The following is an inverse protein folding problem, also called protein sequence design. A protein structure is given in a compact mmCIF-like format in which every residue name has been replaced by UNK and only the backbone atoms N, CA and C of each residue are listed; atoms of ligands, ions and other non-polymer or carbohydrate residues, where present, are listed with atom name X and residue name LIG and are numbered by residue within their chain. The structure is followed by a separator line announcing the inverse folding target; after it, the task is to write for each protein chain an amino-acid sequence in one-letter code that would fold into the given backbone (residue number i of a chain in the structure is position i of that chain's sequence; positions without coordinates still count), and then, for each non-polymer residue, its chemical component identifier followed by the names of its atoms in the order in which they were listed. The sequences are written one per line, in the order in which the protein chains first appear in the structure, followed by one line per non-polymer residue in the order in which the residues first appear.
data_IF_069422881575
#
_entry.id   IF_069422881575
#
_cell.length_a   1.000
_cell.length_b   1.000
_cell.length_c   1.000
_cell.angle_alpha   90.00
_cell.angle_beta   90.00
_cell.angle_gamma   90.00
#
_symmetry.space_group_name_H-M   'P 1'
#
loop_
_entity.id
_entity.type
_entity.pdbx_description
1 polymer ?
#
# COMPACT_ATOMS: atom_id res chain seq x y z
N UNK A 1 -25.64 -32.88 13.06
CA UNK A 1 -25.21 -31.51 13.45
C UNK A 1 -23.30 -31.55 13.25
N UNK A 2 -23.38 -30.48 12.14
CA UNK A 2 -21.69 -30.50 11.74
C UNK A 2 -21.26 -29.17 12.55
N UNK A 3 -20.49 -29.24 12.80
CA UNK A 3 -19.35 -28.93 13.63
C UNK A 3 -18.24 -27.83 12.70
N UNK A 4 -18.11 -27.00 12.59
CA UNK A 4 -17.16 -26.28 11.49
C UNK A 4 -16.37 -25.33 12.56
N UNK A 5 -15.19 -25.92 12.28
CA UNK A 5 -13.68 -25.48 13.01
C UNK A 5 -12.98 -24.46 12.38
N UNK A 6 -12.99 -23.27 12.35
CA UNK A 6 -12.37 -22.43 11.61
C UNK A 6 -11.13 -22.08 12.29
N UNK A 7 -9.83 -21.65 11.54
CA UNK A 7 -8.59 -21.54 11.67
C UNK A 7 -8.37 -20.24 12.99
N UNK A 8 -9.16 -19.33 13.10
CA UNK A 8 -8.72 -18.14 14.00
C UNK A 8 -10.41 -17.35 13.47
N UNK A 9 -10.40 -15.95 14.23
CA UNK A 9 -11.73 -15.68 14.30
C UNK A 9 -11.96 -14.81 13.00
N UNK A 10 -10.74 -14.35 12.64
CA UNK A 10 -10.97 -13.35 11.51
C UNK A 10 -11.07 -14.07 10.05
N UNK A 11 -10.97 -15.99 10.07
CA UNK A 11 -10.69 -16.56 8.46
C UNK A 11 -12.08 -16.76 7.87
N UNK A 12 -12.02 -15.18 6.88
CA UNK A 12 -12.85 -15.35 5.97
C UNK A 12 -13.20 -16.62 4.97
N UNK A 13 -11.97 -17.01 4.29
CA UNK A 13 -11.79 -17.81 3.18
C UNK A 13 -11.91 -19.02 4.04
N UNK A 14 -11.44 -19.46 4.74
CA UNK A 14 -12.13 -20.87 5.54
C UNK A 14 -13.75 -20.98 5.95
N UNK A 15 -14.66 -19.94 6.84
CA UNK A 15 -15.44 -19.66 6.48
C UNK A 15 -16.38 -19.91 4.96
N UNK A 16 -16.00 -19.27 4.41
CA UNK A 16 -16.39 -18.97 3.25
C UNK A 16 -16.22 -20.37 2.04
N UNK A 17 -15.37 -21.11 2.14
CA UNK A 17 -15.42 -22.39 1.59
C UNK A 17 -16.20 -23.33 2.30
N UNK A 18 -16.18 -23.37 3.76
CA UNK A 18 -17.42 -24.02 4.51
C UNK A 18 -18.88 -24.10 4.11
N UNK A 19 -18.96 -22.43 4.42
CA UNK A 19 -20.59 -22.36 3.88
C UNK A 19 -20.72 -22.42 2.78
N UNK A 20 -19.85 -22.32 2.06
CA UNK A 20 -20.02 -22.75 0.29
C UNK A 20 -20.25 -24.69 0.23
N UNK A 21 -19.97 -25.35 1.37
CA UNK A 21 -19.89 -26.28 0.95
C UNK A 21 -21.07 -26.92 1.46
N UNK A 22 -21.70 -26.54 2.53
CA UNK A 22 -22.57 -26.67 3.56
C UNK A 22 -23.67 -25.99 2.61
N UNK A 23 -23.86 -25.31 2.03
CA UNK A 23 -24.98 -24.81 0.75
C UNK A 23 -24.99 -25.92 -0.45
N UNK A 24 -24.21 -26.00 -0.74
CA UNK A 24 -24.01 -27.52 -2.02
C UNK A 24 -24.63 -28.80 -1.47
N UNK A 25 -24.67 -28.80 -0.40
CA UNK A 25 -24.88 -30.24 0.21
C UNK A 25 -26.71 -30.06 0.76
N UNK A 26 -27.20 -28.60 0.72
CA UNK A 26 -28.21 -28.17 1.47
C UNK A 26 -28.30 -28.70 2.80
N UNK A 27 -27.53 -28.01 3.47
CA UNK A 27 -27.16 -28.49 4.88
C UNK A 27 -27.94 -27.08 6.04
N UNK A 28 -28.89 -27.38 6.21
CA UNK A 28 -30.07 -26.24 6.85
C UNK A 28 -28.97 -25.62 7.88
N UNK A 29 -29.52 -24.09 8.43
CA UNK A 29 -28.59 -23.13 9.43
C UNK A 29 -28.79 -23.96 10.51
N UNK A 30 -29.95 -24.80 10.98
CA UNK A 30 -30.44 -25.39 12.12
C UNK A 30 -29.04 -26.51 12.57
N UNK A 31 -28.51 -27.28 11.67
CA UNK A 31 -27.69 -28.48 11.48
C UNK A 31 -26.79 -27.84 11.65
N UNK A 32 -26.10 -26.43 11.83
CA UNK A 32 -24.44 -26.03 11.27
C UNK A 32 -23.93 -25.33 12.95
N UNK A 33 -23.05 -25.83 13.65
CA UNK A 33 -22.35 -24.75 14.44
C UNK A 33 -21.11 -24.49 14.38
N UNK A 34 -20.84 -23.07 14.62
CA UNK A 34 -19.24 -22.89 14.49
C UNK A 34 -18.39 -22.62 15.20
N UNK A 35 -17.46 -23.04 15.25
CA UNK A 35 -16.05 -22.44 16.09
C UNK A 35 -14.68 -22.01 15.86
N UNK A 36 -14.18 -21.30 16.35
CA UNK A 36 -12.70 -21.07 16.52
C UNK A 36 -11.78 -22.00 16.88
N UNK A 37 -10.93 -22.56 15.87
CA UNK A 37 -9.72 -22.97 17.04
C UNK A 37 -9.09 -22.86 17.95
N UNK A 38 -9.14 -23.28 19.19
CA UNK A 38 -8.35 -23.13 20.74
C UNK A 38 -7.18 -23.63 20.46
N UNK A 39 -5.78 -23.06 20.08
CA UNK A 39 -4.98 -23.60 20.32
C UNK A 39 -4.19 -23.14 21.52
N UNK A 40 -4.66 -22.98 22.79
CA UNK A 40 -4.65 -23.04 24.02
C UNK A 40 -5.18 -24.40 24.91
N UNK A 41 -5.81 -25.04 23.95
CA UNK A 41 -6.36 -26.33 24.32
C UNK A 41 -5.98 -27.66 23.95
N UNK A 42 -5.57 -28.62 24.55
CA UNK A 42 -4.81 -30.15 23.72
C UNK A 42 -6.13 -30.35 22.97
N UNK A 43 -5.99 -31.17 21.83
CA UNK A 43 -6.94 -31.17 20.74
C UNK A 43 -8.21 -31.77 21.11
N UNK A 44 -9.07 -31.47 20.34
CA UNK A 44 -10.70 -31.57 20.36
C UNK A 44 -10.81 -33.36 20.19
N UNK A 45 -11.42 -33.76 21.50
CA UNK A 45 -11.68 -35.02 21.72
C UNK A 45 -12.89 -35.36 20.63
N UNK A 46 -13.64 -34.43 20.39
CA UNK A 46 -14.71 -34.66 19.33
C UNK A 46 -13.87 -34.25 17.70
N UNK A 47 -13.49 -35.36 16.76
CA UNK A 47 -13.36 -35.36 15.58
C UNK A 47 -14.40 -34.51 15.07
N UNK A 48 -13.32 -32.96 14.65
CA UNK A 48 -14.18 -32.01 13.99
C UNK A 48 -14.36 -33.09 12.37
N UNK A 49 -15.74 -33.40 11.99
CA UNK A 49 -15.77 -34.37 10.35
C UNK A 49 -15.15 -33.24 9.32
N UNK A 50 -14.38 -33.76 9.00
CA UNK A 50 -13.67 -33.23 7.61
C UNK A 50 -14.44 -32.50 7.17
N UNK A 51 -14.05 -30.93 6.34
CA UNK A 51 -14.27 -30.16 5.65
C UNK A 51 -15.56 -30.95 4.25
N UNK A 52 -16.78 -30.76 4.63
CA UNK A 52 -17.36 -31.75 3.04
C UNK A 52 -16.71 -31.22 2.09
N UNK A 53 -16.23 -32.02 1.31
CA UNK A 53 -15.83 -32.02 0.35
C UNK A 53 -16.43 -30.83 -0.81
N UNK A 54 -16.17 -29.87 -1.50
CA UNK A 54 -17.50 -28.67 -2.25
C UNK A 54 -17.81 -29.28 -3.59
N UNK A 55 -18.96 -29.85 -3.46
CA UNK A 55 -19.32 -30.65 -4.40
C UNK A 55 -19.41 -30.13 -6.07
N UNK A 56 -19.29 -30.50 -7.04
CA UNK A 56 -20.03 -29.78 -8.30
C UNK A 56 -21.17 -28.98 -8.48
N UNK A 57 -21.06 -27.74 -8.30
CA UNK A 57 -22.13 -26.97 -7.91
C UNK A 57 -21.53 -25.31 -8.16
N UNK A 58 -22.29 -24.23 -8.57
CA UNK A 58 -22.02 -23.33 -8.57
C UNK A 58 -23.61 -22.36 -8.37
N UNK A 59 -23.66 -21.34 -7.26
CA UNK A 59 -24.86 -20.36 -7.28
C UNK A 59 -24.13 -19.19 -7.21
N UNK A 60 -24.57 -18.25 -7.45
CA UNK A 60 -23.78 -16.79 -7.02
C UNK A 60 -24.71 -15.87 -5.99
N UNK A 61 -24.18 -14.90 -5.88
CA UNK A 61 -24.47 -14.07 -4.38
C UNK A 61 -24.40 -12.84 -4.78
N UNK A 62 -24.99 -11.64 -4.46
CA UNK A 62 -24.81 -10.51 -5.10
C UNK A 62 -23.35 -9.63 -4.14
N UNK A 63 -22.79 -9.10 -4.94
CA UNK A 63 -21.04 -8.56 -4.73
C UNK A 63 -21.19 -7.80 -3.19
N UNK A 64 -22.24 -7.01 -2.82
CA UNK A 64 -22.70 -6.71 -1.62
C UNK A 64 -22.34 -7.18 -0.56
N UNK A 65 -22.93 -8.31 -0.29
CA UNK A 65 -22.88 -9.68 0.06
C UNK A 65 -21.84 -10.26 0.87
N UNK A 66 -21.08 -10.24 -0.22
CA UNK A 66 -19.58 -10.81 -0.21
C UNK A 66 -18.44 -9.68 0.94
N UNK A 67 -18.94 -8.49 0.47
CA UNK A 67 -18.27 -6.36 1.06
C UNK A 67 -18.30 -7.02 2.85
N UNK A 68 -20.38 -7.28 2.69
CA UNK A 68 -20.84 -7.35 4.25
C UNK A 68 -20.29 -8.22 5.17
N UNK A 69 -19.86 -9.36 4.50
CA UNK A 69 -19.57 -10.55 5.29
C UNK A 69 -17.53 -10.65 5.50
N UNK A 70 -17.46 -10.04 4.40
CA UNK A 70 -15.75 -9.60 4.95
C UNK A 70 -15.48 -8.38 5.94
N UNK A 71 -16.49 -7.34 6.38
CA UNK A 71 -16.78 -6.68 7.55
C UNK A 71 -17.10 -7.46 8.86
N UNK A 72 -18.36 -8.21 8.81
CA UNK A 72 -18.80 -8.84 9.99
C UNK A 72 -18.01 -10.09 10.56
N UNK A 73 -17.27 -10.68 9.34
CA UNK A 73 -16.29 -11.59 9.82
C UNK A 73 -15.61 -11.15 11.24
N UNK A 74 -14.79 -10.06 11.35
CA UNK A 74 -14.38 -9.16 12.26
C UNK A 74 -15.06 -8.79 13.44
N UNK A 75 -16.22 -8.73 13.87
CA UNK A 75 -17.28 -8.54 15.11
C UNK A 75 -16.50 -10.02 16.11
N UNK A 76 -17.04 -9.33 17.51
CA UNK A 76 -16.46 -10.19 18.45
C UNK A 76 -17.46 -11.02 18.63
N UNK A 77 -18.62 -10.85 18.07
CA UNK A 77 -19.97 -12.11 18.36
C UNK A 77 -19.60 -13.67 17.85
N UNK A 78 -19.77 -14.24 18.56
CA UNK A 78 -19.74 -15.88 17.70
C UNK A 78 -20.68 -16.24 16.84
N UNK A 79 -22.13 -15.21 17.06
CA UNK A 79 -23.28 -15.71 16.08
C UNK A 79 -23.01 -15.22 14.74
N UNK A 80 -21.88 -14.47 14.20
CA UNK A 80 -21.44 -13.73 13.18
C UNK A 80 -21.36 -14.62 12.27
N UNK A 81 -20.61 -16.21 12.24
CA UNK A 81 -20.76 -17.11 11.49
C UNK A 81 -21.89 -17.56 11.26
N UNK A 82 -22.62 -18.00 11.81
CA UNK A 82 -23.99 -18.59 11.50
C UNK A 82 -24.86 -17.48 11.33
N UNK A 83 -25.12 -16.28 11.19
CA UNK A 83 -25.84 -15.17 10.66
C UNK A 83 -25.53 -14.98 9.38
N UNK A 84 -24.25 -15.07 9.32
CA UNK A 84 -23.38 -14.59 7.72
C UNK A 84 -24.24 -16.32 6.80
N UNK A 85 -24.38 -17.32 7.63
CA UNK A 85 -24.74 -18.42 7.34
C UNK A 85 -26.17 -18.47 6.97
N UNK A 86 -26.80 -17.52 7.72
CA UNK A 86 -28.58 -18.16 7.35
C UNK A 86 -28.74 -17.22 6.61
N UNK A 87 -27.75 -15.60 5.91
CA UNK A 87 -27.71 -14.78 5.00
C UNK A 87 -27.62 -15.45 3.94
N UNK A 88 -26.72 -15.98 3.79
CA UNK A 88 -26.03 -16.92 2.46
C UNK A 88 -27.02 -17.89 2.00
N UNK A 89 -27.80 -18.72 3.12
CA UNK A 89 -29.10 -20.00 2.47
C UNK A 89 -29.72 -19.03 2.34
N UNK A 90 -30.53 -17.99 2.34
CA UNK A 90 -31.72 -17.24 2.14
C UNK A 90 -31.30 -16.61 0.34
N UNK A 91 -30.50 -16.17 1.01
CA UNK A 91 -29.34 -15.79 -0.54
C UNK A 91 -29.74 -16.24 -1.85
N UNK A 92 -29.71 -17.63 -1.80
CA UNK A 92 -29.74 -18.45 -2.63
C UNK A 92 -31.31 -18.48 -3.39
N UNK A 93 -32.19 -17.60 -2.38
CA UNK A 93 -33.51 -17.92 -3.45
C UNK A 93 -33.94 -16.64 -3.53
N UNK A 94 -33.06 -15.42 -2.81
CA UNK A 94 -34.05 -13.76 -2.50
C UNK A 94 -32.65 -12.82 -2.96
N UNK A 95 -32.24 -12.71 -4.24
CA UNK A 95 -30.80 -12.36 -4.62
C UNK A 95 -31.50 -10.86 -4.12
N UNK A 96 -32.35 -9.76 -3.80
CA UNK A 96 -32.55 -9.21 -3.44
C UNK A 96 -32.77 -9.02 -1.83
N UNK A 97 -32.89 -9.99 -1.37
CA UNK A 97 -32.90 -9.81 0.44
C UNK A 97 -32.15 -8.83 1.05
N UNK A 98 -31.17 -8.44 1.10
CA UNK A 98 -29.83 -7.42 1.25
C UNK A 98 -31.12 -5.84 0.84
N UNK A 99 -31.33 -5.81 0.32
CA UNK A 99 -32.49 -4.78 0.13
C UNK A 99 -33.34 -4.45 0.62
N UNK A 100 -33.66 -5.34 1.50
CA UNK A 100 -34.98 -5.87 2.21
C UNK A 100 -34.38 -5.07 3.89
N UNK A 101 -34.38 -3.90 4.40
CA UNK A 101 -34.25 -3.52 6.34
C UNK A 101 -34.75 -4.03 6.94
N UNK A 102 -36.41 -4.22 7.02
CA UNK A 102 -37.05 -4.27 7.95
C UNK A 102 -36.97 -6.09 7.95
N UNK A 103 -35.96 -7.23 7.48
CA UNK A 103 -35.05 -8.09 7.89
C UNK A 103 -34.44 -8.21 8.97
N UNK A 104 -34.88 -8.76 9.69
CA UNK A 104 -34.21 -9.08 11.58
C UNK A 104 -32.51 -9.51 10.80
N UNK A 105 -32.36 -10.67 9.96
CA UNK A 105 -31.07 -11.21 9.96
C UNK A 105 -30.36 -10.22 9.03
N UNK A 106 -30.71 -9.25 8.02
CA UNK A 106 -30.28 -8.03 7.24
C UNK A 106 -29.88 -6.50 8.44
N UNK A 107 -31.15 -6.27 8.84
CA UNK A 107 -30.62 -5.32 10.23
C UNK A 107 -29.76 -5.98 11.21
N UNK A 108 -29.71 -7.45 11.23
CA UNK A 108 -28.42 -7.52 12.66
C UNK A 108 -27.52 -7.35 12.10
N UNK A 109 -27.25 -7.55 10.39
CA UNK A 109 -25.93 -7.82 9.67
C UNK A 109 -25.58 -6.28 9.41
N UNK A 110 -26.27 -5.49 9.68
CA UNK A 110 -25.78 -3.81 8.91
C UNK A 110 -25.64 -3.48 10.13
N UNK A 111 -26.47 -3.50 11.57
CA UNK A 111 -25.68 -3.49 13.00
C UNK A 111 -24.45 -3.91 13.41
N UNK A 112 -24.06 -4.95 13.04
CA UNK A 112 -22.59 -5.53 13.53
C UNK A 112 -21.77 -5.00 12.16
N UNK A 113 -21.58 -4.81 10.98
CA UNK A 113 -20.63 -4.18 10.26
C UNK A 113 -20.76 -2.60 10.56
N UNK A 114 -21.68 -2.21 11.00
CA UNK A 114 -21.71 -0.51 11.17
C UNK A 114 -20.75 -0.44 12.93
N UNK A 115 -20.96 -1.32 13.73
CA UNK A 115 -20.24 -1.64 14.99
C UNK A 115 -18.46 -1.68 14.43
N UNK A 116 -18.19 -2.74 13.74
CA UNK A 116 -17.05 -2.95 13.22
C UNK A 116 -16.42 -1.55 12.83
N UNK A 117 -16.94 -1.27 11.69
CA UNK A 117 -16.45 0.19 11.10
C UNK A 117 -16.58 1.49 11.96
N UNK A 118 -16.96 1.44 13.05
CA UNK A 118 -17.00 2.75 14.30
C UNK A 118 -15.43 2.48 15.11
N UNK A 119 -15.57 0.96 15.24
CA UNK A 119 -14.04 0.74 16.25
C UNK A 119 -13.30 0.84 15.34
N UNK A 120 -13.09 0.40 14.00
CA UNK A 120 -12.20 0.93 13.28
C UNK A 120 -11.92 2.11 13.07
N UNK A 121 -12.94 2.63 12.85
CA UNK A 121 -12.63 4.16 12.86
C UNK A 121 -12.33 5.01 14.56
N UNK A 122 -12.55 4.26 15.21
CA UNK A 122 -11.68 5.00 16.49
C UNK A 122 -10.75 4.54 16.57
N UNK A 123 -9.98 3.54 16.32
CA UNK A 123 -8.78 3.28 16.72
C UNK A 123 -8.30 4.32 15.82
N UNK A 124 -8.36 4.31 14.46
CA UNK A 124 -7.69 5.68 13.62
C UNK A 124 -7.71 6.83 14.62
N UNK A 125 -8.85 7.33 15.04
CA UNK A 125 -8.43 8.35 15.55
C UNK A 125 -8.24 8.92 16.87
N UNK A 126 -8.54 7.44 17.50
CA UNK A 126 -8.03 8.18 19.09
C UNK A 126 -6.46 7.59 19.70
N UNK A 127 -5.86 6.44 19.06
CA UNK A 127 -4.75 5.88 18.94
C UNK A 127 -3.96 6.76 18.93
N UNK A 128 -3.22 6.86 20.16
CA UNK A 128 -1.58 7.70 20.17
C UNK A 128 -0.22 6.79 20.76
N UNK A 129 0.66 6.88 19.74
CA UNK A 129 2.04 6.25 20.15
C UNK A 129 2.84 7.62 21.01
N UNK A 130 3.28 6.48 22.31
CA UNK A 130 4.31 7.50 23.40
C UNK A 130 5.57 6.52 23.02
N UNK A 131 6.79 7.57 22.89
CA UNK A 131 8.04 7.23 22.65
C UNK A 131 8.89 6.17 24.24
N UNK A 132 8.90 5.49 24.15
CA UNK A 132 9.78 4.40 25.55
C UNK A 132 11.03 4.07 24.91
N UNK A 133 12.22 4.21 25.91
CA UNK A 133 13.62 4.01 25.50
C UNK A 133 14.56 5.47 24.99
N UNK A 134 15.75 5.09 24.91
CA UNK A 134 16.59 6.78 24.89
C UNK A 134 16.99 6.53 23.55
N UNK A 135 17.29 7.88 23.08
CA UNK A 135 17.86 7.80 21.45
C UNK A 135 17.87 6.75 20.61
N UNK A 136 19.07 5.93 20.32
CA UNK A 136 19.06 4.92 19.25
C UNK A 136 18.00 3.74 19.33
N UNK A 137 17.28 3.41 20.46
CA UNK A 137 16.59 2.17 20.87
C UNK A 137 14.99 3.02 20.64
N UNK A 138 14.67 4.10 20.57
CA UNK A 138 13.16 4.60 20.35
C UNK A 138 12.51 3.92 20.16
N UNK A 139 11.34 3.50 20.81
CA UNK A 139 10.05 2.71 20.05
C UNK A 139 9.03 3.26 20.43
N UNK A 140 8.11 3.47 19.34
CA UNK A 140 6.39 3.46 19.88
C UNK A 140 5.89 3.46 20.22
N UNK A 141 4.98 3.07 21.29
CA UNK A 141 3.84 1.65 21.60
C UNK A 141 2.76 2.54 22.26
N UNK A 142 1.87 2.19 21.20
CA UNK A 142 0.34 2.32 21.65
C UNK A 142 -0.77 1.42 22.64
N UNK A 143 -1.11 1.77 23.13
CA UNK A 143 -2.18 0.45 23.59
C UNK A 143 -3.69 0.68 22.91
N UNK A 144 -4.22 -0.11 22.66
CA UNK A 144 -5.80 0.00 22.37
C UNK A 144 -6.25 -1.45 23.01
N UNK A 145 -7.89 -1.12 23.31
CA UNK A 145 -8.72 -2.11 23.85
C UNK A 145 -9.29 -2.43 22.32
N UNK A 146 -9.91 -2.83 21.50
CA UNK A 146 -10.86 -2.91 20.06
C UNK A 146 -11.98 -3.85 21.05
N UNK A 147 -12.89 -3.38 20.53
CA UNK A 147 -13.79 -4.14 20.47
C UNK A 147 -14.44 -4.97 19.64
N UNK A 148 -14.02 -5.24 18.62
CA UNK A 148 -13.94 -6.25 17.41
C UNK A 148 -12.24 -6.57 16.92
N UNK A 149 -12.44 -7.55 15.93
CA UNK A 149 -10.98 -8.24 15.68
C UNK A 149 -10.41 -7.34 14.41
N UNK A 150 -10.47 -6.18 14.57
CA UNK A 150 -9.92 -5.17 13.72
C UNK A 150 -8.63 -4.37 13.44
N UNK A 151 -7.46 -5.63 14.49
CA UNK A 151 -6.17 -4.72 14.47
C UNK A 151 -5.34 -5.45 13.04
N UNK A 152 -5.87 -6.50 12.44
CA UNK A 152 -4.85 -6.84 11.14
C UNK A 152 -5.63 -6.00 9.94
N UNK A 153 -6.37 -5.53 9.75
CA UNK A 153 -7.49 -4.71 9.34
C UNK A 153 -7.03 -3.17 9.20
N UNK A 154 -6.71 -2.92 10.28
CA UNK A 154 -6.39 -1.26 10.26
C UNK A 154 -4.87 -0.62 10.66
N UNK A 155 -3.89 -1.85 11.28
CA UNK A 155 -2.81 -2.07 11.13
C UNK A 155 -1.60 -1.15 10.26
N UNK A 156 -2.12 -2.23 8.83
CA UNK A 156 -1.88 -1.37 7.67
C UNK A 156 -1.72 -0.06 7.19
N UNK A 157 -2.56 0.43 8.18
CA UNK A 157 -3.10 2.12 8.11
C UNK A 157 -1.73 2.99 8.89
N UNK A 158 -1.79 2.32 10.41
CA UNK A 158 -0.90 2.90 10.79
C UNK A 158 0.35 2.93 10.34
N UNK A 159 1.39 1.95 9.92
CA UNK A 159 2.03 1.43 9.10
C UNK A 159 2.53 2.77 7.88
N UNK A 160 1.51 2.84 7.16
CA UNK A 160 1.06 3.50 6.21
C UNK A 160 1.56 5.79 6.56
N UNK A 161 0.64 5.64 7.54
CA UNK A 161 0.77 7.15 8.88
C UNK A 161 1.98 7.40 9.23
N UNK A 162 2.67 6.34 9.78
CA UNK A 162 3.68 6.21 10.93
C UNK A 162 4.69 5.43 10.40
N UNK A 163 5.51 5.04 8.93
CA UNK A 163 6.12 4.52 8.35
C UNK A 163 7.41 4.42 8.70
N UNK A 164 8.17 5.76 9.15
CA UNK A 164 9.26 6.35 9.90
C UNK A 164 9.74 6.00 11.37
N UNK A 165 8.91 5.38 12.04
CA UNK A 165 8.67 5.06 13.12
C UNK A 165 8.32 3.23 13.65
N UNK A 166 9.65 2.81 14.14
CA UNK A 166 9.19 1.58 14.60
C UNK A 166 7.98 1.42 15.58
N UNK A 167 6.80 0.87 15.56
CA UNK A 167 5.83 1.12 16.28
C UNK A 167 5.35 -0.32 16.90
N UNK A 168 4.76 -0.28 18.33
CA UNK A 168 3.84 -1.28 18.30
C UNK A 168 2.18 -0.83 19.24
N UNK A 169 1.71 -1.39 18.31
CA UNK A 169 -0.30 -1.75 19.04
C UNK A 169 -0.06 -2.68 19.71
N UNK A 170 -0.21 -2.24 21.02
CA UNK A 170 -0.55 -3.71 21.96
C UNK A 170 -2.27 -3.48 22.46
N UNK A 171 -2.65 -4.78 22.04
CA UNK A 171 -4.25 -5.04 22.41
C UNK A 171 -4.04 -6.25 23.14
N UNK A 172 -5.54 -6.89 23.83
CA UNK A 172 -5.82 -7.77 24.34
C UNK A 172 -5.81 -9.36 24.20
N UNK A 173 -5.89 -9.07 22.54
CA UNK A 173 -6.36 -10.62 22.18
C UNK A 173 -5.27 -10.56 20.85
N UNK A 174 -4.67 -9.68 19.82
CA UNK A 174 -3.31 -9.79 18.78
C UNK A 174 -2.90 -8.33 18.60
N UNK A 175 -1.71 -8.41 19.53
CA UNK A 175 -0.91 -7.37 18.89
C UNK A 175 -0.07 -7.42 17.76
N UNK A 176 -0.23 -5.76 16.93
CA UNK A 176 0.79 -5.36 15.70
C UNK A 176 1.92 -4.91 16.23
N UNK A 177 3.22 -5.32 15.40
CA UNK A 177 4.38 -4.39 15.26
C UNK A 177 4.74 -3.86 13.70
N UNK A 178 4.81 -3.02 13.80
CA UNK A 178 5.86 -2.21 12.92
C UNK A 178 7.46 -2.18 12.78
N UNK A 179 8.20 -3.01 12.34
CA UNK A 179 9.60 -2.44 12.63
C UNK A 179 10.20 -1.70 11.46
N UNK A 180 9.28 -0.41 10.54
CA UNK A 180 9.56 -0.14 9.49
C UNK A 180 9.45 -0.45 8.52
N UNK A 181 9.18 -1.63 8.10
CA UNK A 181 9.30 -2.44 6.84
C UNK A 181 8.28 -3.53 6.83
N UNK A 182 7.46 -3.77 7.63
CA UNK A 182 6.70 -4.99 7.44
C UNK A 182 6.09 -4.63 9.15
N UNK A 183 4.15 -5.62 8.48
CA UNK A 183 3.69 -5.96 9.52
C UNK A 183 3.68 -7.38 9.91
N UNK A 184 4.37 -7.64 12.01
CA UNK A 184 4.21 -8.91 11.99
C UNK A 184 3.03 -8.94 13.36
N UNK A 185 2.02 -9.84 13.50
CA UNK A 185 1.24 -10.30 14.20
C UNK A 185 1.52 -11.00 15.51
N UNK A 186 1.25 -10.85 17.25
CA UNK A 186 1.83 -11.43 17.89
C UNK A 186 0.70 -11.45 18.81
N UNK A 187 0.57 -13.14 19.94
CA UNK A 187 -0.48 -12.94 20.47
C UNK A 187 -0.93 -11.67 21.57
N UNK A 188 -1.90 -11.22 21.78
CA UNK A 188 -2.22 -10.12 22.81
C UNK A 188 -1.43 -10.17 24.37
N UNK A 189 -1.75 -8.81 24.85
CA UNK A 189 -1.43 -8.86 26.24
C UNK A 189 -2.22 -8.35 26.86
N UNK A 190 -2.40 -9.54 28.02
CA UNK A 190 -3.93 -9.28 28.73
C UNK A 190 -4.06 -7.94 29.73
N UNK A 191 -5.28 -7.78 29.59
CA UNK A 191 -6.22 -6.27 30.30
C UNK A 191 -5.40 -5.80 31.59
N UNK A 192 -4.95 -7.09 32.67
CA UNK A 192 -3.78 -6.25 34.02
C UNK A 192 -2.83 -5.54 33.40
N UNK A 193 -2.45 -5.73 31.84
CA UNK A 193 -1.28 -4.87 31.67
C UNK A 193 -2.07 -3.60 31.04
N UNK A 194 -3.24 -3.30 30.86
CA UNK A 194 -3.58 -2.13 30.22
C UNK A 194 -2.46 -1.09 31.29
N UNK A 195 -1.73 -0.67 30.27
CA UNK A 195 -1.00 0.65 31.22
C UNK A 195 -1.34 1.91 31.19
N UNK A 196 -1.31 2.74 32.65
CA UNK A 196 -1.21 3.67 32.46
C UNK A 196 -0.26 4.46 31.86
N UNK A 197 -0.06 5.96 31.54
CA UNK A 197 1.06 6.43 30.23
C UNK A 197 2.70 5.92 31.35
N UNK A 198 2.78 5.41 32.60
CA UNK A 198 4.06 5.03 33.18
C UNK A 198 4.20 3.71 33.64
N UNK A 199 3.11 2.71 33.16
CA UNK A 199 3.45 1.38 32.75
C UNK A 199 3.56 0.83 31.48
N UNK A 200 3.46 1.78 30.30
CA UNK A 200 3.37 1.40 28.84
C UNK A 200 4.66 0.74 28.43
N UNK A 201 5.78 1.27 29.20
CA UNK A 201 7.60 0.74 29.59
C UNK A 201 7.46 -0.46 29.75
N UNK A 202 7.07 -0.57 31.37
CA UNK A 202 7.17 -1.70 31.69
C UNK A 202 6.79 -2.85 31.09
N UNK A 203 5.48 -2.84 30.46
CA UNK A 203 4.52 -3.82 29.48
C UNK A 203 5.56 -3.87 28.46
N UNK A 204 6.41 -3.32 28.25
CA UNK A 204 6.78 -3.00 26.73
C UNK A 204 8.08 -4.13 26.78
N UNK A 205 8.81 -3.67 27.82
CA UNK A 205 9.89 -4.50 28.20
C UNK A 205 9.75 -5.88 28.61
N UNK A 206 9.33 -6.10 29.27
CA UNK A 206 8.70 -7.77 30.14
C UNK A 206 8.42 -8.38 28.22
N UNK A 207 7.51 -7.67 27.41
CA UNK A 207 6.76 -8.15 26.02
C UNK A 207 8.19 -8.65 24.76
N UNK A 208 9.15 -7.11 24.95
CA UNK A 208 10.49 -7.48 24.05
C UNK A 208 11.52 -8.36 24.48
N UNK A 209 11.82 -8.45 25.55
CA UNK A 209 12.66 -9.39 25.59
C UNK A 209 12.76 -10.56 24.96
N UNK A 210 11.45 -10.96 24.66
CA UNK A 210 10.81 -12.60 23.83
C UNK A 210 10.80 -12.14 22.60
N UNK A 211 10.62 -11.22 21.68
CA UNK A 211 10.39 -11.08 20.33
C UNK A 211 12.04 -10.15 19.82
N UNK A 212 12.91 -9.64 20.28
CA UNK A 212 14.41 -8.82 19.95
C UNK A 212 14.94 -9.52 21.01
N UNK A 213 15.97 -10.89 19.99
CA UNK A 213 17.36 -11.46 21.25
C UNK A 213 18.26 -10.15 21.28
N UNK A 214 19.42 -10.32 22.13
CA UNK A 214 19.80 -8.73 22.46
C UNK A 214 21.01 -8.94 21.53
N UNK A 215 21.15 -9.50 19.90
CA UNK A 215 22.74 -9.72 19.38
C UNK A 215 22.35 -8.75 17.80
N UNK A 216 22.09 -7.24 18.73
CA UNK A 216 22.41 -6.53 17.55
C UNK A 216 21.81 -4.70 17.90
N UNK A 217 23.01 -4.34 19.07
CA UNK A 217 23.09 -3.09 19.79
C UNK A 217 24.55 -3.03 19.60
N UNK A 218 25.12 -1.91 18.73
CA UNK A 218 26.12 -1.04 18.52
C UNK A 218 25.74 0.38 18.82
N UNK A 219 26.08 1.23 19.51
CA UNK A 219 25.54 2.83 19.32
C UNK A 219 27.27 3.01 18.95
N UNK A 220 27.34 4.27 18.33
CA UNK A 220 27.05 5.43 19.10
C UNK A 220 26.57 6.65 17.87
N UNK A 221 25.78 7.71 18.17
CA UNK A 221 25.58 9.04 17.76
C UNK A 221 26.38 10.09 18.23
N UNK A 222 26.57 11.00 17.99
CA UNK A 222 26.17 12.62 18.94
C UNK A 222 25.56 13.37 18.23
N UNK A 223 24.52 14.22 18.20
CA UNK A 223 23.80 15.55 18.11
C UNK A 223 23.98 17.19 18.43
N UNK A 224 23.65 17.77 18.20
CA UNK A 224 23.29 19.23 18.79
C UNK A 224 21.64 19.26 19.15
N UNK A 225 21.77 20.34 20.18
CA UNK A 225 20.05 20.44 20.72
C UNK A 225 19.32 21.40 20.36
N UNK A 226 17.53 20.90 20.65
CA UNK A 226 17.10 22.29 21.35
C UNK A 226 15.86 21.37 21.36
N UNK A 227 15.29 21.20 22.28
CA UNK A 227 14.01 21.62 23.17
C UNK A 227 12.34 21.95 22.66
N UNK A 228 11.20 20.38 23.05
CA UNK A 228 10.15 21.05 22.51
C UNK A 228 9.52 21.73 23.92
N UNK A 229 8.89 22.38 23.72
CA UNK A 229 8.02 22.72 24.46
C UNK A 229 6.29 22.61 23.87
N UNK A 230 5.86 22.22 24.94
CA UNK A 230 3.89 21.38 24.75
C UNK A 230 3.11 22.76 24.17
N UNK A 231 2.62 22.90 23.40
CA UNK A 231 0.84 23.30 23.26
C UNK A 231 -0.52 22.44 23.09
N UNK A 232 -0.68 21.95 24.38
CA UNK A 232 -2.24 21.94 24.05
C UNK A 232 -2.63 23.26 24.89
N UNK A 233 -3.97 23.89 23.46
CA UNK A 233 -5.08 24.26 23.94
C UNK A 233 -5.91 24.85 22.73
N UNK A 234 -7.08 24.30 22.85
CA UNK A 234 -8.09 25.36 22.68
C UNK A 234 -8.50 25.67 20.90
N UNK A 235 -9.39 24.27 20.62
CA UNK A 235 -11.03 24.64 19.65
C UNK A 235 -11.51 26.38 20.41
N UNK A 236 -11.64 27.17 19.30
CA UNK A 236 -12.77 28.07 18.78
C UNK A 236 -12.64 29.32 18.27
N UNK A 237 -13.16 28.64 16.84
CA UNK A 237 -12.95 30.41 16.17
C UNK A 237 -13.49 30.00 14.49
N UNK A 238 -14.53 29.22 13.89
CA UNK A 238 -14.63 29.42 12.32
C UNK A 238 -15.84 30.33 12.01
N UNK A 239 -15.40 31.20 11.54
CA UNK A 239 -15.66 32.39 11.14
C UNK A 239 -15.42 32.28 9.68
N UNK A 240 -16.44 32.82 8.72
CA UNK A 240 -16.91 32.92 7.61
C UNK A 240 -15.47 32.77 6.23
N UNK A 241 -16.05 31.93 5.41
CA UNK A 241 -15.49 31.86 4.08
C UNK A 241 -15.42 33.41 3.36
N UNK A 242 -14.30 33.72 2.64
CA UNK A 242 -14.20 34.55 1.45
C UNK A 242 -13.52 33.97 0.02
N UNK A 243 -13.80 34.08 -0.85
CA UNK A 243 -13.24 33.67 -1.53
C UNK A 243 -12.09 34.54 -2.10
N UNK A 244 -10.71 34.22 -2.75
CA UNK A 244 -9.97 34.71 -3.07
C UNK A 244 -9.70 35.30 -4.81
N UNK A 245 -9.77 36.74 -4.93
CA UNK A 245 -9.78 36.85 -6.26
C UNK A 245 -8.50 37.03 -6.96
N UNK A 246 -6.96 36.39 -6.27
CA UNK A 246 -6.04 36.28 -7.24
C UNK A 246 -5.68 34.88 -8.26
N UNK A 247 -6.74 33.98 -7.49
CA UNK A 247 -6.75 33.13 -8.77
C UNK A 247 -7.46 33.21 -9.91
N UNK A 248 -8.12 34.22 -10.39
CA UNK A 248 -8.07 34.67 -11.93
C UNK A 248 -7.02 35.58 -12.24
N UNK A 249 -6.02 35.59 -11.81
CA UNK A 249 -5.16 36.31 -12.69
C UNK A 249 -3.90 35.72 -12.86
N UNK A 250 -3.63 34.30 -11.85
CA UNK A 250 -2.87 33.51 -12.03
C UNK A 250 -3.43 32.38 -13.69
N UNK A 251 -4.35 33.06 -14.72
CA UNK A 251 -4.72 31.61 -15.19
C UNK A 251 -4.06 32.58 -16.89
N UNK A 252 -4.05 34.13 -16.60
CA UNK A 252 -3.89 34.70 -17.76
C UNK A 252 -2.79 34.61 -18.50
N UNK A 253 -1.35 34.06 -17.55
CA UNK A 253 0.02 33.89 -18.60
C UNK A 253 0.25 33.00 -18.84
N UNK A 254 -0.26 31.54 -19.64
CA UNK A 254 -0.17 30.91 -20.04
C UNK A 254 0.02 30.30 -21.68
N UNK A 255 0.79 31.19 -21.97
CA UNK A 255 0.95 31.21 -23.58
C UNK A 255 2.34 31.19 -24.74
N UNK A 256 3.46 30.91 -23.36
CA UNK A 256 4.55 30.43 -23.93
C UNK A 256 4.86 28.71 -23.47
N UNK A 257 5.03 27.60 -24.73
CA UNK A 257 5.74 26.57 -24.32
C UNK A 257 6.95 26.38 -23.83
N UNK A 258 6.59 25.60 -22.40
CA UNK A 258 7.62 25.83 -21.45
C UNK A 258 8.95 24.73 -22.17
N UNK A 259 10.32 25.08 -22.27
CA UNK A 259 11.23 24.24 -22.94
C UNK A 259 11.72 23.24 -21.52
N UNK A 260 12.18 21.96 -22.15
CA UNK A 260 12.79 21.18 -21.50
C UNK A 260 13.85 21.71 -19.94
N UNK A 261 14.70 22.72 -21.04
CA UNK A 261 15.90 23.37 -20.14
C UNK A 261 15.12 24.17 -19.11
N UNK A 262 14.02 25.08 -19.28
CA UNK A 262 13.51 25.95 -18.72
C UNK A 262 13.01 25.23 -17.12
N UNK A 263 12.12 24.06 -17.60
CA UNK A 263 11.70 23.24 -16.65
C UNK A 263 12.50 22.84 -15.85
N UNK A 264 14.03 22.18 -16.01
CA UNK A 264 15.19 21.86 -15.49
C UNK A 264 15.84 22.89 -14.25
N UNK A 265 15.61 24.01 -14.91
CA UNK A 265 16.21 25.26 -14.06
C UNK A 265 14.96 25.61 -13.14
N UNK A 266 13.74 25.58 -13.37
CA UNK A 266 12.47 25.58 -12.27
C UNK A 266 12.93 24.57 -11.16
N UNK A 267 12.73 23.09 -11.90
CA UNK A 267 12.78 22.12 -11.13
C UNK A 267 13.98 22.05 -10.01
N UNK A 268 14.88 22.89 -10.34
CA UNK A 268 16.27 22.97 -9.47
C UNK A 268 15.69 23.33 -8.48
N UNK A 269 14.81 23.85 -8.07
CA UNK A 269 14.75 24.93 -6.66
C UNK A 269 13.46 24.35 -6.00
N UNK A 270 13.21 23.45 -6.60
CA UNK A 270 11.87 22.92 -6.17
C UNK A 270 11.50 22.27 -4.74
N UNK A 271 10.36 23.06 -3.93
CA UNK A 271 10.29 22.68 -2.52
C UNK A 271 8.57 22.05 -2.60
N UNK A 272 8.43 21.50 -3.31
CA UNK A 272 6.43 21.32 -3.33
C UNK A 272 6.06 19.78 -2.36
N UNK A 273 7.45 19.25 -1.98
CA UNK A 273 7.09 17.97 -1.14
C UNK A 273 8.35 18.38 -0.25
N UNK A 274 8.81 17.46 1.42
CA UNK A 274 10.12 17.27 2.05
C UNK A 274 11.28 16.39 1.17
N UNK A 275 11.40 16.32 0.42
CA UNK A 275 11.95 15.52 -0.48
C UNK A 275 13.10 16.18 -0.77
N UNK A 276 13.35 17.08 -0.63
CA UNK A 276 14.51 18.19 -1.30
C UNK A 276 14.97 18.49 -0.09
N UNK A 277 15.02 18.62 1.33
CA UNK A 277 15.71 18.38 2.46
C UNK A 277 16.90 17.52 2.64
N UNK A 278 16.73 16.77 2.44
CA UNK A 278 17.79 15.48 2.45
C UNK A 278 18.96 15.10 1.22
N UNK A 279 17.88 14.64 -0.05
CA UNK A 279 18.22 15.00 -1.56
C UNK A 279 19.41 15.81 -1.61
N UNK A 280 20.99 15.42 -2.54
CA UNK A 280 21.85 16.31 -2.42
C UNK A 280 21.07 17.62 -3.89
N UNK A 281 20.80 16.82 -4.47
CA UNK A 281 20.15 17.70 -5.89
C UNK A 281 18.60 17.09 -6.13
N UNK A 282 18.14 18.39 -7.36
CA UNK A 282 17.52 17.19 -8.00
C UNK A 282 17.80 16.92 -9.38
N UNK A 283 16.87 15.50 -9.17
CA UNK A 283 17.43 14.58 -10.51
C UNK A 283 16.63 15.10 -11.68
N UNK A 284 16.35 15.82 -12.59
CA UNK A 284 15.39 15.53 -13.86
C UNK A 284 15.42 14.68 -14.61
N UNK A 285 14.75 14.83 -15.95
CA UNK A 285 14.73 13.96 -16.83
C UNK A 285 15.90 13.91 -18.08
N UNK A 286 16.33 13.43 -18.83
CA UNK A 286 17.83 13.35 -19.57
C UNK A 286 17.13 12.83 -21.05
N UNK A 287 17.38 13.54 -22.34
CA UNK A 287 17.13 12.93 -23.73
C UNK A 287 16.79 13.51 -24.39
N UNK A 288 16.37 14.25 -25.56
CA UNK A 288 16.11 14.65 -26.30
C UNK A 288 15.12 15.63 -26.14
N UNK A 289 14.94 16.82 -26.42
CA UNK A 289 13.43 17.36 -26.61
C UNK A 289 12.45 16.97 -27.30
N UNK A 290 12.31 16.23 -28.17
CA UNK A 290 11.38 15.10 -28.92
C UNK A 290 11.29 13.69 -29.10
N UNK A 291 11.85 13.62 -27.87
CA UNK A 291 11.82 12.26 -27.77
C UNK A 291 10.62 11.22 -28.33
N UNK A 292 10.28 10.32 -29.17
CA UNK A 292 9.43 9.30 -29.22
C UNK A 292 9.02 8.63 -28.04
N UNK A 293 9.69 8.30 -27.03
CA UNK A 293 9.76 7.82 -25.64
C UNK A 293 10.13 8.12 -25.12
N UNK A 294 9.18 8.34 -23.38
CA UNK A 294 9.72 8.64 -22.41
C UNK A 294 9.25 7.39 -21.72
N UNK A 295 10.29 7.15 -20.74
CA UNK A 295 10.23 6.38 -19.61
C UNK A 295 10.81 7.00 -18.52
N UNK A 296 9.88 6.59 -17.70
CA UNK A 296 9.71 7.00 -16.07
C UNK A 296 9.59 6.18 -15.14
N UNK A 297 10.77 6.20 -13.83
CA UNK A 297 10.80 5.50 -13.12
C UNK A 297 10.79 5.90 -11.89
N UNK A 298 10.85 5.04 -10.66
CA UNK A 298 10.47 5.55 -9.15
C UNK A 298 11.04 7.05 -8.89
N UNK A 299 11.94 7.37 -8.68
CA UNK A 299 13.11 8.51 -8.03
C UNK A 299 14.55 8.05 -8.63
N UNK A 300 15.70 8.97 -7.68
CA UNK A 300 16.29 9.25 -8.11
C UNK A 300 17.08 7.48 -7.30
N UNK A 301 18.14 7.27 -7.67
CA UNK A 301 18.77 6.03 -6.11
C UNK A 301 20.21 7.01 -5.90
N UNK A 302 20.49 6.47 -4.80
CA UNK A 302 22.16 7.04 -4.69
C UNK A 302 23.32 7.81 -5.55
N UNK A 303 23.34 7.05 -6.55
CA UNK A 303 24.20 7.15 -7.62
C UNK A 303 24.01 8.93 -8.45
N UNK A 304 22.34 8.73 -8.52
CA UNK A 304 21.65 9.47 -9.82
C UNK A 304 21.67 10.76 -8.65
N UNK A 305 21.20 11.03 -7.43
CA UNK A 305 21.35 11.55 -6.53
C UNK A 305 23.08 12.53 -6.82
N UNK A 306 23.92 11.68 -6.66
CA UNK A 306 25.07 12.58 -6.36
C UNK A 306 25.27 12.77 -7.57
N UNK A 307 25.40 12.53 -9.18
CA UNK A 307 25.36 12.37 -10.80
C UNK A 307 24.73 13.99 -10.91
N UNK A 308 23.52 14.30 -10.67
CA UNK A 308 22.70 14.69 -11.03
C UNK A 308 21.89 14.14 -12.00
N UNK A 309 22.16 13.09 -12.90
CA UNK A 309 21.55 12.04 -13.79
C UNK A 309 20.67 11.12 -13.19
N UNK A 310 19.44 10.93 -14.42
CA UNK A 310 18.60 9.78 -14.08
C UNK A 310 19.24 8.43 -14.41
N UNK A 311 19.14 7.08 -14.06
CA UNK A 311 19.59 5.69 -14.16
C UNK A 311 20.56 5.37 -14.50
N UNK A 312 22.08 6.08 -13.70
CA UNK A 312 23.30 6.01 -14.34
C UNK A 312 23.56 4.70 -13.32
N UNK A 313 23.28 4.07 -12.00
CA UNK A 313 23.20 2.80 -11.45
C UNK A 313 23.07 1.76 -12.08
N UNK A 314 22.77 0.93 -11.14
CA UNK A 314 23.11 -0.77 -12.23
C UNK A 314 21.63 -1.01 -12.14
N UNK A 315 20.85 -0.25 -11.42
CA UNK A 315 19.06 -0.93 -12.76
C UNK A 315 19.17 -0.06 -13.89
N UNK A 316 19.98 1.18 -13.79
CA UNK A 316 20.33 2.01 -15.18
C UNK A 316 21.35 1.31 -16.44
N UNK A 317 22.13 0.53 -15.86
CA UNK A 317 22.90 -0.59 -16.59
C UNK A 317 22.32 -1.63 -17.15
N UNK A 318 20.99 -1.99 -16.38
CA UNK A 318 20.23 -3.26 -16.62
C UNK A 318 18.90 -2.74 -17.54
N UNK A 319 18.70 -1.82 -17.36
CA UNK A 319 17.84 -0.82 -18.70
C UNK A 319 18.53 -0.82 -19.78
N UNK A 320 19.59 -0.12 -19.91
CA UNK A 320 20.47 0.31 -21.22
C UNK A 320 20.90 -1.26 -21.63
N UNK A 321 21.07 -1.89 -21.21
CA UNK A 321 21.21 -3.43 -21.76
C UNK A 321 19.63 -3.94 -22.56
N UNK A 322 18.60 -3.88 -21.82
CA UNK A 322 17.42 -4.65 -21.98
C UNK A 322 17.01 -3.59 -22.92
N UNK A 323 16.97 -2.17 -23.64
CA UNK A 323 16.53 -1.59 -24.38
C UNK A 323 17.57 -1.79 -25.81
N UNK A 324 19.05 -2.29 -25.69
CA UNK A 324 20.06 -2.82 -26.94
C UNK A 324 19.23 -3.85 -27.46
N UNK A 325 18.70 -4.82 -26.23
CA UNK A 325 18.43 -6.69 -26.97
C UNK A 325 16.98 -6.21 -27.38
N UNK A 326 15.90 -5.32 -27.34
CA UNK A 326 14.59 -4.76 -27.41
C UNK A 326 14.93 -3.68 -28.72
N UNK A 327 15.84 -3.45 -29.19
CA UNK A 327 16.58 -2.81 -30.44
C UNK A 327 15.74 -1.34 -30.07
N UNK A 328 15.81 -0.54 -29.21
CA UNK A 328 16.09 0.86 -28.52
C UNK A 328 16.82 1.30 -28.46
N UNK A 329 16.79 2.65 -29.62
CA UNK A 329 18.43 3.57 -29.32
C UNK A 329 17.97 4.37 -28.13
N UNK A 330 18.97 4.09 -27.06
CA UNK A 330 18.79 5.32 -26.05
C UNK A 330 18.93 6.62 -26.44
N UNK A 331 19.29 7.41 -27.23
CA UNK A 331 19.63 8.60 -27.88
C UNK A 331 18.39 9.19 -28.23
N UNK A 332 17.32 8.13 -28.55
CA UNK A 332 15.93 8.59 -28.90
C UNK A 332 15.05 8.64 -27.71
N UNK A 333 15.46 8.05 -26.42
CA UNK A 333 14.42 7.75 -24.90
C UNK A 333 14.88 9.00 -24.05
N UNK A 334 13.77 9.67 -24.00
CA UNK A 334 13.82 10.63 -22.35
C UNK A 334 13.33 10.04 -21.55
N UNK A 335 14.62 10.00 -20.38
CA UNK A 335 14.26 8.84 -19.44
C UNK A 335 14.11 10.07 -18.09
N UNK A 336 13.15 9.65 -17.19
CA UNK A 336 13.19 10.73 -15.63
C UNK A 336 12.36 9.73 -14.84
N UNK A 337 12.26 10.30 -13.71
CA UNK A 337 11.67 9.71 -12.42
C UNK A 337 10.22 10.32 -11.97
N UNK A 338 9.21 9.28 -11.58
CA UNK A 338 8.02 10.26 -10.92
C UNK A 338 8.16 11.12 -9.68
N UNK A 339 9.12 10.71 -9.17
CA UNK A 339 9.46 12.16 -8.12
C UNK A 339 10.62 12.19 -8.50
N UNK A 340 11.98 13.83 -8.17
CA UNK A 340 13.06 14.06 -8.77
C UNK A 340 13.89 14.33 -7.70
N UNK A 341 13.34 13.73 -6.41
CA UNK A 341 14.52 13.98 -5.19
C UNK A 341 14.80 12.17 -4.66
N UNK A 342 16.19 12.16 -4.58
CA UNK A 342 16.30 10.82 -3.94
C UNK A 342 15.57 10.93 -1.83
N UNK A 343 14.76 9.90 -2.05
CA UNK A 343 14.27 10.02 -0.64
C UNK A 343 14.81 8.64 0.37
N UNK A 344 15.77 8.50 0.90
CA UNK A 344 16.92 7.40 1.93
C UNK A 344 16.34 8.15 2.81
N UNK A 345 17.21 7.13 3.28
CA UNK A 345 17.53 6.98 5.21
C UNK A 345 19.33 6.57 5.37
N UNK A 346 19.59 7.30 5.61
CA UNK A 346 21.29 7.40 5.98
C UNK A 346 21.43 6.44 6.76
N UNK A 347 22.24 5.20 6.53
CA UNK A 347 22.93 4.11 7.58
C UNK A 347 24.55 4.21 7.62
N UNK A 348 25.30 4.91 8.34
CA UNK A 348 26.40 5.46 8.42
C UNK A 348 26.94 5.65 6.91
N UNK A 349 27.72 5.72 6.15
CA UNK A 349 27.55 5.90 4.79
C UNK A 349 27.15 5.76 3.60
N UNK A 350 25.91 4.79 3.88
CA UNK A 350 24.96 4.63 2.23
C UNK A 350 23.91 4.80 3.31
N UNK A 351 23.23 5.43 1.81
CA UNK A 351 21.98 5.67 1.95
C UNK A 351 20.99 5.10 1.35
N UNK A 352 20.10 4.48 2.16
CA UNK A 352 19.26 2.82 2.11
C UNK A 352 18.33 4.19 1.37
N UNK A 353 17.59 3.57 -0.01
CA UNK A 353 16.85 4.09 -0.98
C UNK A 353 15.53 3.78 0.17
N UNK A 354 13.98 4.84 0.21
CA UNK A 354 13.00 4.41 0.64
C UNK A 354 11.89 4.68 -0.37
N UNK A 355 10.59 4.00 -0.91
CA UNK A 355 9.93 4.07 -1.66
C UNK A 355 9.15 5.50 -1.68
N UNK A 356 9.03 6.43 -2.28
CA UNK A 356 7.94 7.47 -2.23
C UNK A 356 6.77 7.46 -1.92
N UNK A 357 5.78 7.99 -1.53
CA UNK A 357 4.35 7.61 -0.52
C UNK A 357 3.46 8.45 -1.99
N UNK A 358 2.14 8.54 -1.95
CA UNK A 358 1.37 8.86 -2.56
C UNK A 358 1.29 10.61 -2.67
N UNK A 359 1.51 11.03 -1.80
CA UNK A 359 1.64 12.36 -1.35
C UNK A 359 3.09 12.79 -1.75
N UNK A 360 3.92 12.35 -1.36
CA UNK A 360 5.31 12.80 -2.45
C UNK A 360 5.30 12.56 -4.18
N UNK A 361 4.20 11.76 -4.59
CA UNK A 361 4.42 11.43 -6.00
C UNK A 361 3.28 12.34 -6.97
N UNK A 362 1.96 12.99 -5.93
CA UNK A 362 0.83 13.76 -6.28
C UNK A 362 1.83 15.17 -6.62
N UNK A 363 2.63 15.94 -5.29
CA UNK A 363 3.31 16.88 -5.01
C UNK A 363 4.06 16.93 -6.21
N UNK A 364 4.62 15.66 -6.63
CA UNK A 364 5.91 15.63 -7.72
C UNK A 364 5.19 15.56 -9.07
N UNK A 365 3.91 15.30 -9.20
CA UNK A 365 3.52 14.91 -10.39
C UNK A 365 3.39 15.86 -11.47
N UNK A 366 3.71 17.29 -11.01
CA UNK A 366 3.75 18.34 -11.72
C UNK A 366 4.84 18.59 -12.59
N UNK A 367 5.70 18.13 -12.15
CA UNK A 367 6.99 18.13 -13.09
C UNK A 367 6.82 16.83 -14.22
N UNK A 368 6.37 15.81 -13.83
CA UNK A 368 5.89 14.90 -15.13
C UNK A 368 4.71 15.21 -16.01
N UNK A 369 3.76 15.96 -15.84
CA UNK A 369 3.24 16.26 -16.42
C UNK A 369 3.60 17.52 -17.48
N UNK A 370 4.28 18.70 -16.94
CA UNK A 370 5.19 19.53 -17.82
C UNK A 370 6.47 18.76 -18.60
N UNK A 371 7.20 17.80 -18.15
CA UNK A 371 7.93 17.11 -19.21
C UNK A 371 7.34 16.68 -19.89
N UNK A 372 5.62 15.83 -20.01
CA UNK A 372 4.63 15.47 -20.74
C UNK A 372 4.58 16.27 -22.24
N UNK A 373 4.12 17.55 -21.68
CA UNK A 373 3.39 18.65 -21.94
C UNK A 373 4.65 19.23 -22.77
N UNK A 374 5.87 19.06 -22.55
CA UNK A 374 6.91 20.10 -23.79
C UNK A 374 7.36 19.13 -24.21
N UNK A 375 7.52 17.59 -24.43
CA UNK A 375 7.95 16.06 -25.11
C UNK A 375 7.35 15.88 -25.96
N UNK A 376 5.90 15.89 -25.72
CA UNK A 376 5.01 15.31 -26.63
C UNK A 376 5.34 13.99 -27.09
N UNK A 377 5.81 12.94 -25.93
CA UNK A 377 5.97 11.76 -26.67
C UNK A 377 5.19 10.69 -26.85
N UNK A 378 5.21 9.82 -28.12
CA UNK A 378 4.08 8.86 -28.62
C UNK A 378 4.07 7.95 -27.56
N UNK A 379 4.83 7.59 -26.97
CA UNK A 379 4.63 6.65 -25.73
C UNK A 379 5.33 6.72 -25.05
N UNK A 380 5.04 6.29 -23.36
CA UNK A 380 5.03 6.49 -22.35
C UNK A 380 5.09 5.08 -21.22
N UNK A 381 6.31 4.88 -21.28
CA UNK A 381 7.02 3.79 -20.56
C UNK A 381 6.93 3.57 -18.78
N UNK A 382 6.04 3.18 -18.45
CA UNK A 382 6.01 3.31 -16.65
C UNK A 382 7.05 2.04 -16.07
N UNK A 383 8.19 2.16 -15.51
CA UNK A 383 8.83 1.32 -14.70
C UNK A 383 8.14 1.60 -13.17
N UNK A 384 7.02 0.21 -13.29
CA UNK A 384 7.02 -0.48 -12.21
C UNK A 384 5.78 0.33 -11.21
N UNK A 385 5.46 0.21 -10.22
CA UNK A 385 4.01 0.84 -9.71
C UNK A 385 4.08 2.64 -8.87
N UNK A 386 5.19 2.58 -8.62
CA UNK A 386 5.04 4.76 -8.66
C UNK A 386 5.09 5.05 -9.87
N UNK A 387 5.93 4.67 -11.13
CA UNK A 387 5.83 5.25 -12.29
C UNK A 387 4.37 4.61 -12.61
N UNK A 388 3.58 4.25 -12.72
CA UNK A 388 2.32 4.00 -13.34
C UNK A 388 1.31 4.94 -12.74
N UNK A 389 1.72 5.10 -10.72
CA UNK A 389 0.84 5.74 -10.23
C UNK A 389 0.58 6.80 -10.69
N UNK A 390 2.19 7.54 -11.31
CA UNK A 390 2.37 9.04 -11.79
C UNK A 390 1.57 8.97 -12.82
N UNK A 391 2.09 8.39 -13.77
CA UNK A 391 1.74 8.44 -15.26
C UNK A 391 -0.41 8.74 -15.23
N UNK A 392 -0.62 7.69 -14.68
CA UNK A 392 -2.11 7.53 -14.66
C UNK A 392 -2.80 8.44 -13.34
N UNK A 393 -2.14 8.70 -12.46
CA UNK A 393 -2.61 10.03 -11.40
C UNK A 393 -3.85 9.24 -10.04
N UNK A 394 -3.55 8.00 -10.93
CA UNK A 394 -4.07 6.69 -9.59
C UNK A 394 -3.54 5.50 -9.37
N UNK A 395 -3.39 4.88 -8.49
CA UNK A 395 -2.83 3.64 -8.36
C UNK A 395 -3.29 2.50 -9.39
N UNK A 396 -2.33 2.22 -9.65
CA UNK A 396 -2.30 1.60 -11.25
C UNK A 396 -1.99 -0.30 -10.53
N UNK A 397 -2.28 -0.94 -10.86
CA UNK A 397 -1.37 -2.50 -10.20
C UNK A 397 -0.74 -2.58 -11.59
N UNK A 398 0.59 -3.53 -11.28
CA UNK A 398 1.11 -3.54 -12.43
C UNK A 398 0.61 -4.94 -13.28
N UNK A 399 0.43 -6.05 -12.41
CA UNK A 399 -0.25 -7.09 -13.25
C UNK A 399 -1.03 -7.45 -14.05
N UNK A 400 -1.64 -6.61 -13.40
CA UNK A 400 -3.25 -6.33 -14.84
C UNK A 400 -2.71 -5.44 -16.24
N UNK A 401 -1.56 -5.03 -16.09
CA UNK A 401 -1.68 -4.06 -16.80
C UNK A 401 -0.47 -4.21 -17.64
N UNK A 402 0.64 -5.64 -17.40
CA UNK A 402 1.81 -5.36 -17.83
C UNK A 402 1.72 -5.47 -19.13
N UNK A 403 2.68 -5.51 -20.26
CA UNK A 403 2.25 -5.81 -21.50
C UNK A 403 1.59 -5.07 -22.55
N UNK A 404 0.90 -4.22 -21.93
CA UNK A 404 -0.81 -3.57 -22.72
C UNK A 404 -0.53 -2.59 -22.84
N UNK A 405 -0.78 -1.87 -23.99
CA UNK A 405 -0.74 -0.11 -24.36
C UNK A 405 -1.96 0.06 -24.10
N UNK A 406 -1.72 1.30 -23.70
CA UNK A 406 -3.06 1.84 -22.64
C UNK A 406 -3.14 3.33 -23.60
N UNK A 407 -4.34 4.05 -23.50
CA UNK A 407 -4.65 5.33 -24.25
C UNK A 407 -4.56 5.91 -23.38
N UNK A 408 -3.73 7.06 -23.09
CA UNK A 408 -3.40 8.94 -22.54
C UNK A 408 -3.78 9.49 -23.21
N UNK A 409 -4.03 10.67 -22.25
CA UNK A 409 -4.56 11.81 -22.55
C UNK A 409 -3.65 12.43 -24.44
N UNK A 410 -4.08 13.12 -25.48
CA UNK A 410 -3.53 13.88 -26.49
C UNK A 410 -3.17 12.48 -27.65
N UNK A 411 -3.40 11.21 -27.61
CA UNK A 411 -2.96 10.48 -28.57
C UNK A 411 -1.82 9.62 -28.07
N UNK A 412 -1.12 9.59 -27.21
CA UNK A 412 -0.03 9.23 -26.34
C UNK A 412 -0.38 7.71 -26.08
N UNK A 413 0.34 6.83 -26.24
CA UNK A 413 0.01 5.68 -25.12
C UNK A 413 1.02 5.47 -24.16
N UNK A 414 0.33 4.62 -23.24
CA UNK A 414 1.34 4.08 -21.88
C UNK A 414 1.85 2.84 -22.16
N UNK A 415 2.74 2.08 -21.76
CA UNK A 415 3.17 0.59 -21.35
C UNK A 415 3.41 0.87 -20.01
N UNK A 416 2.90 -0.55 -19.47
CA UNK A 416 3.47 -0.71 -17.80
C UNK A 416 4.13 -1.65 -17.86
N UNK A 417 5.41 -1.72 -16.98
CA UNK A 417 6.16 -3.21 -16.87
C UNK A 417 6.95 -2.63 -15.11
N UNK A 418 7.72 -3.93 -14.89
CA UNK A 418 8.66 -4.08 -14.00
C UNK A 418 9.79 -2.84 -13.63
N UNK A 419 10.02 -2.07 -12.38
CA UNK A 419 11.32 -1.76 -12.37
C UNK A 419 12.64 -2.26 -12.71
N UNK A 420 13.59 -1.89 -13.11
CA UNK A 420 15.07 -3.01 -13.25
C UNK A 420 15.59 -3.24 -11.92
N UNK A 421 15.57 -2.31 -11.24
CA UNK A 421 16.09 -2.64 -9.88
C UNK A 421 14.88 -4.01 -8.98
N UNK A 422 13.61 -4.19 -9.21
CA UNK A 422 13.41 -5.61 -9.21
C UNK A 422 13.98 -6.47 -9.34
N UNK A 423 14.26 -6.61 -10.72
CA UNK A 423 15.03 -7.71 -11.10
C UNK A 423 16.22 -8.10 -10.65
N UNK A 424 16.97 -7.06 -10.37
CA UNK A 424 18.70 -7.24 -9.22
C UNK A 424 18.18 -7.51 -8.18
N UNK A 425 16.89 -7.11 -7.89
CA UNK A 425 16.73 -8.22 -6.04
C UNK A 425 15.74 -9.79 -6.35
N UNK A 426 15.54 -10.18 -7.26
CA UNK A 426 15.48 -11.84 -7.11
C UNK A 426 16.38 -12.74 -6.73
N UNK A 427 16.06 -13.05 -6.11
CA UNK A 427 17.28 -13.92 -5.02
C UNK A 427 17.54 -15.24 -5.96
N UNK A 428 16.81 -16.03 -7.01
CA UNK A 428 16.53 -16.92 -8.05
C UNK A 428 17.05 -16.74 -9.25
N UNK A 429 17.96 -17.43 -9.51
CA UNK A 429 18.86 -17.00 -10.70
C UNK A 429 18.28 -17.20 -12.34
N UNK A 430 17.16 -18.40 -12.23
CA UNK A 430 16.33 -18.89 -12.84
C UNK A 430 15.31 -17.91 -12.99
N UNK A 431 14.50 -17.59 -12.10
CA UNK A 431 13.50 -16.58 -12.38
C UNK A 431 14.28 -15.09 -12.66
N UNK A 432 15.01 -14.85 -12.52
CA UNK A 432 15.68 -13.29 -12.66
C UNK A 432 15.61 -13.80 -14.37
N UNK A 433 16.30 -14.55 -14.59
CA UNK A 433 16.41 -14.81 -16.36
C UNK A 433 15.14 -14.58 -16.89
N UNK A 434 14.15 -15.33 -16.52
CA UNK A 434 12.60 -15.37 -16.85
C UNK A 434 12.15 -14.01 -16.76
N UNK A 435 12.03 -13.35 -15.50
CA UNK A 435 11.83 -11.79 -15.38
C UNK A 435 12.54 -10.82 -16.61
N UNK A 436 13.39 -11.46 -16.41
CA UNK A 436 14.58 -10.81 -17.50
C UNK A 436 13.91 -10.47 -19.06
N UNK A 437 13.82 -11.89 -19.42
CA UNK A 437 13.26 -11.93 -20.47
C UNK A 437 12.35 -11.54 -21.01
N UNK A 438 11.03 -11.46 -19.75
CA UNK A 438 9.56 -10.69 -20.58
C UNK A 438 10.20 -9.15 -20.11
N UNK A 439 10.44 -8.92 -19.63
CA UNK A 439 10.91 -7.42 -19.40
C UNK A 439 11.54 -6.86 -21.11
N UNK A 440 12.54 -7.53 -21.56
CA UNK A 440 12.55 -7.23 -22.62
C UNK A 440 11.91 -7.32 -24.11
N UNK A 441 10.52 -8.32 -23.81
CA UNK A 441 9.71 -8.88 -24.54
C UNK A 441 8.41 -7.55 -23.72
N UNK A 442 8.35 -6.98 -23.14
CA UNK A 442 7.46 -5.92 -22.88
C UNK A 442 8.56 -4.80 -23.55
N UNK A 443 9.68 -4.40 -23.40
CA UNK A 443 10.24 -3.41 -24.26
C UNK A 443 9.89 -3.69 -25.93
N UNK A 444 10.23 -4.70 -26.15
CA UNK A 444 10.27 -5.10 -28.00
C UNK A 444 8.40 -4.44 -28.32
N UNK A 445 7.70 -4.35 -27.61
CA UNK A 445 6.06 -3.61 -27.94
C UNK A 445 6.36 -2.32 -28.33
N UNK A 446 7.22 -1.87 -27.30
CA UNK A 446 7.49 0.01 -27.38
C UNK A 446 8.63 0.14 -28.31
N UNK A 447 9.37 -1.01 -29.26
CA UNK A 447 10.01 -0.86 -30.27
C UNK A 447 8.99 -1.16 -31.56
N UNK A 448 8.11 -1.79 -31.56
CA UNK A 448 7.08 -2.04 -32.66
C UNK A 448 6.42 -1.40 -32.98
N UNK A 449 6.10 -0.44 -31.97
CA UNK A 449 5.39 0.64 -31.92
C UNK A 449 5.86 2.31 -33.02
N UNK A 450 7.41 2.16 -32.64
CA UNK A 450 8.14 2.90 -33.29
C UNK A 450 8.85 2.70 -34.58
N UNK A 451 8.43 1.28 -34.72
CA UNK A 451 9.00 0.33 -36.45
C UNK A 451 7.56 0.89 -36.90
N UNK A 452 7.06 1.09 -36.62
CA UNK A 452 5.63 0.57 -37.94
C UNK A 452 5.02 2.67 -38.27
N UNK A 453 5.70 3.11 -39.89
CA UNK A 453 5.35 4.15 -40.34
C UNK A 453 3.98 4.05 -40.48
N UNK A 454 3.17 5.57 -39.43
CA UNK A 454 1.87 5.96 -39.57
C UNK A 454 1.76 5.77 -41.15
N UNK A 455 0.67 4.77 -41.12
CA UNK A 455 -0.43 4.70 -42.64
C UNK A 455 -1.04 6.10 -43.02
N UNK A 456 -0.34 6.77 -44.05
CA UNK A 456 -1.01 7.84 -44.31
C UNK A 456 -2.58 7.50 -44.76
N UNK A 457 -3.11 7.82 -44.42
CA UNK A 457 -4.71 7.90 -44.77
C UNK A 457 -4.52 9.22 -45.63
#
# INVERSE_FOLDING_TARGET
MHLITLDNETDFDGWRMAARALVLHSVTTAEVNWTVRDHAQDPPSQAALPFPKVPEGRFSVPAKFIELARTIIRHHDITRFALLYRLLWRLRHHHDLLDNVDDRDVAQAAAMASAVRRDEQRMLDTLRFHEIGRERTSRYVAWFAPEHHIVEAVAPSFARRYADMPWSILTPDICAHFDGSLISFTEGVGEAGAPSEDRLEETWRLYAANLFPPARLHQKAQPPKRSWQTIERMSDAAGETQTDPDAAMRRKQATSVETIETLREQAATCRACHLWKHATQTVFGEGPSHAPIMMVGEQPGDKEDLAGLPFVGPAGQMLDRAMEEAGIDRKKVYVTNAVKHFKFVPRGKIRLHQKPNTEEIRACRQWYERELTALRPKLVIALGATAAQCVFGKITPINKNRGHLIDLAEGAKALVTVHPSYLLRLPDADAKAREYDRFVEDLKIAAAMLGKPARAA
#
